data_IF_323637987108
#
_entry.id   IF_323637987108
#
_cell.length_a   1.000
_cell.length_b   1.000
_cell.length_c   1.000
_cell.angle_alpha   90.00
_cell.angle_beta   90.00
_cell.angle_gamma   90.00
#
_symmetry.space_group_name_H-M   'P 1'
#
loop_
_entity.id
_entity.type
_entity.pdbx_description
1 polymer ?
#
# COMPACT_ATOMS: atom_id res chain seq x y z
N UNK A 1 -4.11 -15.58 -4.25
CA UNK A 1 -4.93 -15.11 -5.12
C UNK A 1 -4.24 -14.47 -6.44
N UNK A 2 -5.05 -14.31 -7.30
CA UNK A 2 -4.19 -13.53 -8.33
C UNK A 2 -5.32 -13.10 -9.13
N UNK A 3 -4.76 -11.64 -10.09
CA UNK A 3 -5.56 -11.15 -10.84
C UNK A 3 -4.89 -10.69 -11.98
N UNK A 4 -5.50 -10.98 -13.72
CA UNK A 4 -5.36 -10.50 -14.95
C UNK A 4 -5.97 -9.77 -15.09
N UNK A 5 -5.22 -8.48 -15.37
CA UNK A 5 -6.14 -7.47 -16.13
C UNK A 5 -6.40 -8.05 -17.95
N UNK A 6 -7.71 -7.00 -17.82
CA UNK A 6 -8.05 -7.00 -19.26
C UNK A 6 -7.28 -6.97 -20.53
N UNK A 7 -6.66 -8.33 -20.92
CA UNK A 7 -5.57 -7.72 -22.56
C UNK A 7 -4.44 -8.53 -22.23
N UNK A 8 -4.38 -9.06 -20.80
CA UNK A 8 -3.64 -9.49 -20.66
C UNK A 8 -1.88 -9.34 -20.12
N UNK A 9 -1.87 -7.60 -19.96
CA UNK A 9 -0.65 -7.02 -19.89
C UNK A 9 -0.51 -6.77 -18.68
N UNK A 10 -1.01 -6.97 -17.56
CA UNK A 10 -0.50 -6.89 -16.42
C UNK A 10 -1.76 -8.42 -15.61
N UNK A 11 -0.27 -8.73 -14.29
CA UNK A 11 -0.82 -9.57 -13.92
C UNK A 11 -0.15 -9.47 -12.52
N UNK A 12 -0.94 -10.05 -11.51
CA UNK A 12 -0.84 -9.80 -10.03
C UNK A 12 -0.93 -11.10 -9.15
N UNK A 13 -0.01 -11.34 -8.03
CA UNK A 13 -0.08 -12.59 -7.30
C UNK A 13 -0.13 -11.67 -5.53
N UNK A 14 -0.91 -11.97 -5.03
CA UNK A 14 -1.19 -11.69 -3.47
C UNK A 14 -1.43 -13.31 -2.73
N UNK A 15 -0.67 -12.90 -1.71
CA UNK A 15 -0.53 -13.58 -0.36
C UNK A 15 -1.11 -13.10 0.81
N UNK A 16 -2.18 -13.87 1.03
CA UNK A 16 -3.32 -13.21 2.12
C UNK A 16 -2.72 -14.77 3.36
N UNK A 17 -2.38 -14.33 4.29
CA UNK A 17 -2.80 -15.72 5.20
C UNK A 17 -3.86 -15.30 6.17
N UNK A 18 -4.67 -16.37 6.69
CA UNK A 18 -5.84 -16.58 7.48
C UNK A 18 -5.17 -17.61 8.73
N UNK A 19 -5.74 -18.45 9.76
CA UNK A 19 -5.34 -19.40 10.51
C UNK A 19 -5.86 -20.82 10.24
N UNK A 20 -7.01 -20.45 9.82
CA UNK A 20 -7.50 -22.24 9.19
C UNK A 20 -7.63 -22.36 8.10
N UNK A 21 -7.96 -23.23 7.44
CA UNK A 21 -8.43 -23.50 5.97
C UNK A 21 -9.78 -23.51 5.48
N UNK A 22 -10.53 -23.43 7.06
CA UNK A 22 -12.26 -23.09 7.47
C UNK A 22 -12.22 -22.18 5.99
N UNK A 23 -11.61 -20.57 6.76
CA UNK A 23 -11.58 -19.14 6.38
C UNK A 23 -11.08 -19.28 5.00
N UNK A 24 -10.40 -19.75 4.64
CA UNK A 24 -9.53 -20.21 3.60
C UNK A 24 -10.03 -20.12 2.42
N UNK A 25 -11.00 -21.41 2.78
CA UNK A 25 -11.86 -21.44 1.69
C UNK A 25 -13.56 -20.72 1.47
N UNK A 26 -13.68 -19.61 2.39
CA UNK A 26 -14.85 -19.17 2.46
C UNK A 26 -15.06 -18.30 1.56
N UNK A 27 -16.46 -18.21 0.52
CA UNK A 27 -16.60 -16.73 -0.26
C UNK A 27 -16.00 -15.89 -0.11
N UNK A 28 -16.32 -15.50 1.34
CA UNK A 28 -15.95 -13.92 1.67
C UNK A 28 -14.22 -13.72 1.60
N UNK A 29 -13.50 -14.47 2.24
CA UNK A 29 -12.58 -14.71 2.30
C UNK A 29 -11.36 -14.17 0.53
N UNK A 30 -11.98 -15.64 -0.36
CA UNK A 30 -12.12 -15.38 -1.59
C UNK A 30 -11.87 -14.30 -2.46
N UNK A 31 -13.37 -13.84 -2.19
CA UNK A 31 -13.47 -12.67 -2.75
C UNK A 31 -12.71 -11.68 -2.15
N UNK A 32 -12.40 -11.17 -0.87
CA UNK A 32 -11.22 -10.30 -0.44
C UNK A 32 -9.98 -10.46 -0.99
N UNK A 33 -9.55 -11.62 -1.14
CA UNK A 33 -8.26 -11.80 -1.61
C UNK A 33 -8.46 -11.33 -3.19
N UNK A 34 -9.17 -11.88 -3.93
CA UNK A 34 -9.14 -11.28 -5.58
C UNK A 34 -9.54 -9.79 -5.13
N UNK A 35 -10.22 -9.30 -4.45
CA UNK A 35 -10.48 -7.92 -4.56
C UNK A 35 -9.28 -7.04 -4.05
N UNK A 36 -8.40 -7.46 -3.26
CA UNK A 36 -6.80 -6.82 -3.12
C UNK A 36 -6.01 -7.60 -4.38
N UNK A 37 -5.88 -8.55 -4.75
CA UNK A 37 -5.16 -8.75 -6.18
C UNK A 37 -5.27 -7.49 -7.45
N UNK A 38 -6.86 -7.45 -7.51
CA UNK A 38 -7.45 -5.95 -8.27
C UNK A 38 -6.64 -5.06 -8.21
N UNK A 39 -7.05 -4.91 -6.80
CA UNK A 39 -6.92 -3.23 -6.00
C UNK A 39 -5.34 -2.90 -6.35
N UNK A 40 -4.34 -3.48 -6.33
CA UNK A 40 -2.82 -3.52 -6.54
C UNK A 40 -2.89 -3.80 -7.94
N UNK A 41 -3.52 -3.96 -8.73
CA UNK A 41 -3.11 -3.70 -9.90
C UNK A 41 -3.16 -3.01 -10.94
N UNK A 42 -4.59 -2.27 -10.17
CA UNK A 42 -4.95 -0.58 -10.46
C UNK A 42 -4.22 0.19 -10.12
N UNK A 43 -3.90 0.60 -8.60
CA UNK A 43 -3.09 1.42 -8.05
C UNK A 43 -1.53 1.15 -7.64
N UNK A 44 -1.11 0.71 -8.04
CA UNK A 44 0.54 -0.49 -8.43
C UNK A 44 1.15 -0.02 -6.44
N UNK A 45 0.97 -0.05 -5.49
CA UNK A 45 1.54 0.28 -4.68
C UNK A 45 2.33 -0.55 -4.36
N UNK A 46 3.66 -0.11 -3.61
CA UNK A 46 5.05 -0.59 -2.95
C UNK A 46 4.97 -1.78 -1.95
N UNK A 47 4.78 -0.75 -1.17
CA UNK A 47 4.80 -1.40 0.09
C UNK A 47 3.21 -1.91 0.57
N UNK A 48 3.61 -3.14 1.40
CA UNK A 48 2.21 -3.74 2.33
C UNK A 48 1.52 -2.92 3.76
N UNK A 49 2.97 -2.75 4.28
CA UNK A 49 2.36 -1.59 5.63
C UNK A 49 3.52 -0.61 5.79
N UNK A 50 3.36 0.07 6.75
CA UNK A 50 4.23 1.59 6.54
C UNK A 50 5.57 1.21 7.32
N UNK A 51 5.34 0.02 8.29
CA UNK A 51 6.79 -0.77 8.52
C UNK A 51 7.46 -1.06 7.73
N UNK A 52 6.85 -1.54 6.29
CA UNK A 52 7.65 -2.11 5.67
C UNK A 52 8.46 -1.35 4.81
N UNK A 53 8.06 0.21 4.71
CA UNK A 53 8.64 1.45 4.16
C UNK A 53 9.95 1.63 4.97
N UNK A 54 11.51 1.37 4.20
CA UNK A 54 12.64 1.81 4.21
C UNK A 54 12.82 2.89 5.00
N UNK A 55 13.67 3.18 5.94
CA UNK A 55 13.53 4.58 6.80
C UNK A 55 14.44 5.35 5.71
N UNK A 56 15.22 5.40 5.34
CA UNK A 56 16.06 6.15 3.66
C UNK A 56 15.10 6.99 3.27
N UNK A 57 13.73 6.08 2.84
CA UNK A 57 12.70 6.44 1.50
C UNK A 57 11.93 7.20 2.58
N UNK A 58 11.69 7.14 3.81
CA UNK A 58 10.76 7.76 4.82
C UNK A 58 11.43 9.45 4.68
N UNK A 59 12.57 9.30 4.86
CA UNK A 59 13.66 10.17 5.51
C UNK A 59 14.03 11.34 4.18
N UNK A 60 14.10 10.71 2.71
CA UNK A 60 14.39 11.43 1.80
C UNK A 60 12.89 12.06 1.17
N UNK A 61 11.74 11.13 1.54
CA UNK A 61 10.34 12.32 1.50
C UNK A 61 9.95 12.77 2.48
N UNK A 62 10.27 12.91 3.57
CA UNK A 62 10.60 14.13 4.04
C UNK A 62 11.32 15.28 3.91
N UNK A 63 12.57 15.04 3.76
CA UNK A 63 13.10 16.24 3.30
C UNK A 63 12.38 16.98 2.12
N UNK A 64 12.53 15.83 0.74
CA UNK A 64 11.16 16.64 -0.35
C UNK A 64 10.08 17.47 -0.07
N UNK A 65 9.62 16.59 0.99
CA UNK A 65 8.31 17.50 1.78
C UNK A 65 8.60 19.01 2.43
N UNK A 66 9.53 18.90 3.12
CA UNK A 66 9.84 19.97 3.43
C UNK A 66 10.36 21.28 2.82
N UNK A 67 11.35 20.66 1.52
CA UNK A 67 11.78 21.73 0.34
C UNK A 67 10.50 22.57 -0.28
N UNK A 68 9.97 21.49 -0.78
CA UNK A 68 8.86 22.14 -1.39
C UNK A 68 7.44 22.87 -0.31
N UNK A 69 7.62 22.58 1.46
CA UNK A 69 6.95 23.92 1.74
C UNK A 69 7.82 24.90 2.15
N UNK A 70 9.15 25.05 2.17
CA UNK A 70 9.95 26.31 2.30
C UNK A 70 9.74 27.11 0.66
N UNK A 71 9.65 26.13 -0.17
CA UNK A 71 9.34 26.99 -1.49
C UNK A 71 8.36 27.44 -1.96
N UNK A 72 7.23 26.88 -1.21
CA UNK A 72 5.60 27.48 -1.60
C UNK A 72 5.88 29.04 -0.74
N UNK A 73 5.62 29.93 -1.71
CA UNK A 73 5.45 31.27 -1.64
C UNK A 73 4.15 31.73 -0.10
N UNK A 74 3.29 30.60 -0.20
CA UNK A 74 2.29 31.10 0.99
C UNK A 74 2.72 30.24 2.20
N UNK A 75 3.84 30.03 2.48
CA UNK A 75 4.42 29.75 3.78
C UNK A 75 5.68 30.70 4.71
N UNK A 76 5.52 31.35 3.35
CA UNK A 76 6.07 32.60 3.67
C UNK A 76 5.86 33.39 4.92
N UNK A 77 6.64 33.42 6.44
CA UNK A 77 6.05 33.94 7.37
C UNK A 77 5.14 33.57 8.03
N UNK A 78 5.16 32.07 8.15
CA UNK A 78 4.10 31.11 9.01
C UNK A 78 5.24 30.21 10.23
N UNK A 79 4.42 30.00 11.45
CA UNK A 79 5.41 29.45 12.27
C UNK A 79 5.82 27.73 11.62
N UNK A 80 6.81 27.30 12.44
CA UNK A 80 7.60 25.94 12.32
C UNK A 80 6.24 24.92 12.42
N UNK A 81 5.64 25.35 13.47
CA UNK A 81 4.37 24.16 13.73
C UNK A 81 3.98 23.74 12.43
N UNK A 82 3.18 24.97 11.78
CA UNK A 82 2.80 24.79 10.57
C UNK A 82 3.05 23.96 9.61
N UNK A 83 4.08 24.68 9.29
CA UNK A 83 5.33 24.06 8.35
C UNK A 83 5.65 22.61 8.73
N UNK A 84 5.56 22.10 10.10
CA UNK A 84 5.49 20.42 10.40
C UNK A 84 4.46 19.86 10.05
N UNK A 85 3.19 20.66 10.23
CA UNK A 85 1.82 19.27 10.11
C UNK A 85 1.67 19.66 8.46
N UNK A 86 2.50 20.57 7.50
CA UNK A 86 2.45 20.67 6.38
C UNK A 86 3.13 19.61 5.65
N UNK A 87 4.20 19.69 6.51
CA UNK A 87 5.67 18.37 6.09
C UNK A 87 4.81 16.62 6.47
N UNK A 88 4.39 16.67 7.40
CA UNK A 88 3.38 15.27 8.17
C UNK A 88 2.26 15.22 7.23
N UNK A 89 1.50 16.10 6.60
CA UNK A 89 0.44 15.80 5.49
C UNK A 89 0.66 15.42 4.17
N UNK A 90 1.91 15.84 4.19
CA UNK A 90 2.34 15.06 2.60
C UNK A 90 2.96 14.20 2.80
N UNK A 91 3.76 13.65 3.51
CA UNK A 91 4.34 11.99 4.28
C UNK A 91 3.00 11.31 4.52
N UNK A 92 2.04 11.46 5.10
CA UNK A 92 0.72 10.87 4.87
C UNK A 92 0.13 10.66 3.43
N UNK A 93 0.20 11.55 2.33
CA UNK A 93 -0.19 11.04 1.43
C UNK A 93 0.76 10.22 0.75
N UNK A 94 2.02 10.77 0.67
CA UNK A 94 3.26 9.50 0.17
C UNK A 94 2.68 7.96 0.65
N UNK A 95 2.60 8.00 2.23
CA UNK A 95 2.31 6.28 2.11
C UNK A 95 0.48 6.27 1.60
N UNK A 96 -0.37 6.96 2.10
CA UNK A 96 -1.92 6.47 1.02
C UNK A 96 -1.83 6.46 -0.04
N UNK A 97 -0.20 6.61 -1.09
CA UNK A 97 -0.21 6.18 -2.57
C UNK A 97 0.78 4.91 -2.39
N UNK A 98 1.60 4.78 -1.80
CA UNK A 98 2.88 3.80 -1.62
C UNK A 98 2.53 2.57 -0.63
N UNK A 99 1.47 2.56 0.38
CA UNK A 99 1.16 1.65 1.38
C UNK A 99 0.00 1.08 1.04
N UNK A 100 -0.14 -0.37 0.60
CA UNK A 100 -1.30 -0.88 0.15
C UNK A 100 -2.58 -0.47 1.37
N UNK A 101 -1.81 -1.37 2.59
CA UNK A 101 -3.06 -0.88 3.35
C UNK A 101 -3.77 0.22 3.84
N UNK A 102 -2.60 1.46 3.40
CA UNK A 102 -3.44 3.11 3.84
C UNK A 102 -3.93 3.64 2.27
N UNK A 103 -4.43 2.59 1.13
CA UNK A 103 -4.67 3.64 0.18
C UNK A 103 -6.39 3.08 0.03
N UNK A 104 -7.03 4.14 0.00
CA UNK A 104 -8.50 3.89 -0.03
C UNK A 104 -8.84 2.68 -1.09
N UNK A 105 -9.50 1.74 -0.76
CA UNK A 105 -10.13 0.80 -1.60
C UNK A 105 -10.76 0.88 -2.95
N UNK A 106 -10.56 0.94 -3.99
CA UNK A 106 -10.94 0.99 -5.47
C UNK A 106 -12.36 0.93 -5.87
N UNK A 107 -12.91 0.10 -5.19
CA UNK A 107 -14.57 -0.38 -5.00
C UNK A 107 -15.41 0.29 -3.84
N UNK A 108 -14.48 1.01 -2.89
CA UNK A 108 -15.34 1.81 -2.03
C UNK A 108 -14.04 2.54 -1.39
N UNK A 109 -13.59 4.24 -1.92
CA UNK A 109 -13.16 5.09 -1.62
C UNK A 109 -13.17 5.77 -0.07
N UNK A 110 -14.41 4.82 0.38
CA UNK A 110 -14.91 5.72 2.22
C UNK A 110 -14.25 4.95 3.05
N UNK A 111 -13.39 4.01 2.82
CA UNK A 111 -12.51 3.43 3.49
C UNK A 111 -10.90 2.83 2.87
N UNK A 112 -10.21 2.36 3.58
CA UNK A 112 -8.84 1.69 3.57
C UNK A 112 -8.65 0.05 3.19
N UNK A 113 -7.72 -0.14 2.43
CA UNK A 113 -7.99 -1.66 2.48
C UNK A 113 -7.40 -2.02 3.61
N UNK A 114 -6.88 -1.65 4.75
CA UNK A 114 -5.93 -1.70 6.33
C UNK A 114 -7.58 -2.24 6.96
N UNK A 115 -8.35 -1.08 6.67
CA UNK A 115 -9.86 -1.33 7.66
C UNK A 115 -10.67 -2.54 6.90
N UNK A 116 -10.51 -2.74 6.06
CA UNK A 116 -10.93 -4.08 5.38
C UNK A 116 -10.43 -5.38 5.79
N UNK A 117 -9.15 -5.29 6.12
CA UNK A 117 -8.45 -6.05 7.24
C UNK A 117 -8.87 -6.61 7.79
N UNK A 118 -9.53 -5.41 9.01
CA UNK A 118 -10.03 -5.74 10.77
C UNK A 118 -11.56 -6.08 10.35
N UNK A 119 -12.16 -5.23 9.66
CA UNK A 119 -13.44 -6.21 9.77
C UNK A 119 -13.59 -7.37 9.29
N UNK A 120 -13.35 -7.99 8.26
CA UNK A 120 -12.66 -9.40 7.86
C UNK A 120 -12.31 -9.94 9.47
N UNK A 121 -11.29 -9.44 9.89
CA UNK A 121 -10.71 -9.94 11.24
C UNK A 121 -12.28 -10.21 12.09
N UNK A 122 -12.87 -9.05 12.35
CA UNK A 122 -13.71 -8.85 13.15
C UNK A 122 -14.83 -10.00 13.05
N UNK A 123 -15.21 -10.18 11.59
CA UNK A 123 -16.16 -11.06 10.80
C UNK A 123 -15.68 -12.69 11.11
N UNK A 124 -14.24 -12.72 10.88
CA UNK A 124 -13.93 -14.46 10.65
C UNK A 124 -13.73 -14.36 12.40
N UNK A 125 -13.56 -13.76 13.17
CA UNK A 125 -12.58 -14.13 14.32
C UNK A 125 -10.70 -14.84 14.01
N UNK A 126 -10.69 -14.60 13.36
CA UNK A 126 -8.79 -14.93 12.82
C UNK A 126 -8.24 -13.99 12.29
N UNK A 127 -6.92 -14.43 12.61
CA UNK A 127 -5.94 -13.10 12.45
C UNK A 127 -5.52 -13.22 10.72
N UNK A 128 -5.94 -12.09 10.53
CA UNK A 128 -5.53 -11.99 8.72
C UNK A 128 -4.72 -10.86 8.12
N UNK A 129 -3.65 -11.53 7.28
CA UNK A 129 -2.68 -10.67 6.80
C UNK A 129 -2.29 -10.74 5.71
N UNK A 130 -2.11 -9.43 4.89
CA UNK A 130 -1.92 -9.59 3.43
C UNK A 130 -0.20 -9.49 3.81
N UNK A 131 0.59 -11.09 3.19
CA UNK A 131 1.80 -11.10 3.64
C UNK A 131 2.61 -10.02 2.33
N UNK A 132 2.01 -10.53 1.06
CA UNK A 132 3.04 -9.62 0.13
C UNK A 132 2.53 -10.05 -1.24
N UNK A 133 3.11 -9.02 -2.01
CA UNK A 133 2.58 -9.27 -3.51
C UNK A 133 3.41 -8.71 -4.07
N UNK A 134 3.49 -9.23 -5.58
CA UNK A 134 3.81 -9.17 -7.24
C UNK A 134 3.00 -8.69 -8.16
N UNK A 135 3.60 -7.65 -8.40
CA UNK A 135 2.35 -6.68 -9.84
C UNK A 135 3.43 -6.91 -11.18
N UNK A 136 3.26 -7.51 -12.06
CA UNK A 136 4.22 -7.49 -13.53
C UNK A 136 3.15 -6.53 -14.53
N UNK A 137 4.15 -5.71 -15.16
CA UNK A 137 3.23 -5.01 -16.12
C UNK A 137 4.31 -4.65 -17.39
N UNK A 138 3.47 -5.49 -18.63
CA UNK A 138 4.38 -5.69 -19.36
C UNK A 138 4.97 -4.66 -20.29
N UNK A 139 5.91 -4.52 -20.23
CA UNK A 139 6.76 -3.35 -20.84
C UNK A 139 7.46 -2.54 -19.79
N UNK A 140 7.54 -2.81 -18.63
CA UNK A 140 7.95 -2.26 -17.22
C UNK A 140 9.89 -2.76 -17.28
N UNK A 141 10.24 -2.00 -17.02
CA UNK A 141 11.73 -2.04 -17.11
C UNK A 141 12.17 -3.08 -15.57
N UNK A 142 12.83 -3.93 -15.54
CA UNK A 142 12.76 -4.44 -14.23
C UNK A 142 13.54 -4.01 -13.38
N UNK A 143 14.60 -2.87 -13.31
CA UNK A 143 15.48 -2.14 -12.81
C UNK A 143 15.04 -1.08 -11.75
N UNK A 144 13.79 -0.56 -12.88
CA UNK A 144 13.48 1.07 -12.96
C UNK A 144 12.76 1.17 -11.25
N UNK A 145 11.76 0.50 -10.94
CA UNK A 145 10.81 1.23 -10.61
C UNK A 145 10.46 0.29 -8.95
N UNK A 146 11.36 -1.29 -8.56
CA UNK A 146 11.01 -1.94 -7.44
C UNK A 146 11.86 -1.57 -6.14
N UNK A 147 11.58 -0.85 -5.03
CA UNK A 147 12.41 -1.58 -3.94
C UNK A 147 12.74 -2.58 -3.75
N UNK A 148 13.79 -3.02 -4.11
CA UNK A 148 14.42 -4.71 -3.73
C UNK A 148 13.89 -4.71 -2.00
N UNK A 149 13.32 -5.98 -1.99
CA UNK A 149 12.78 -6.21 -0.54
C UNK A 149 14.40 -6.94 0.11
N UNK A 150 14.72 -6.54 1.60
CA UNK A 150 15.50 -6.87 1.90
C UNK A 150 15.27 -8.68 1.53
N UNK A 151 17.22 -8.97 1.46
CA UNK A 151 16.75 -10.08 1.52
C UNK A 151 16.34 -11.26 3.00
N UNK A 152 15.23 -11.85 2.79
CA UNK A 152 14.56 -12.73 4.31
C UNK A 152 15.90 -13.85 4.41
N UNK A 153 16.42 -13.25 5.50
CA UNK A 153 17.72 -14.42 6.20
C UNK A 153 16.26 -15.61 6.74
N UNK A 154 17.05 -16.86 6.20
CA UNK A 154 16.28 -17.82 6.08
C UNK A 154 16.84 -18.30 7.59
#
# INVERSE_FOLDING_TARGET
GSYIHMGGKIGVLVEVNCETDFVARTPEFQQFVHDIAMHVCAVEPLYVRREDVPQEVVERERQIAREQALADPRMKGKPESVIEKIIEGRLNKFFAETVLEEQPFIKDNSRTVGELVKELIAKTGENIRIRRFIRYKLGEDVDADRPTAPPTEA
#
